data_IF_131632075916
#
_entry.id   IF_131632075916
#
_cell.length_a   1.000
_cell.length_b   1.000
_cell.length_c   1.000
_cell.angle_alpha   90.00
_cell.angle_beta   90.00
_cell.angle_gamma   90.00
#
_symmetry.space_group_name_H-M   'P 1'
#
loop_
_entity.id
_entity.type
_entity.pdbx_description
1 polymer ?
#
# COMPACT_ATOMS: atom_id res chain seq x y z
N UNK A 1 -9.46 -3.68 -26.89
CA UNK A 1 -10.51 -2.78 -26.42
C UNK A 1 -10.58 -1.14 -26.73
N UNK A 2 -9.33 -0.53 -26.64
CA UNK A 2 -8.82 0.79 -27.16
C UNK A 2 -8.77 0.94 -28.91
N UNK A 3 -8.30 -0.12 -29.42
CA UNK A 3 -8.52 0.01 -30.69
C UNK A 3 -9.37 -0.03 -31.76
N UNK A 4 -10.71 -1.01 -30.68
CA UNK A 4 -11.71 -1.06 -30.73
C UNK A 4 -12.97 0.52 -31.29
N UNK A 5 -12.29 0.85 -30.06
CA UNK A 5 -13.08 2.20 -29.64
C UNK A 5 -12.89 3.35 -30.37
N UNK A 6 -11.15 3.25 -30.95
CA UNK A 6 -10.91 4.57 -31.98
C UNK A 6 -11.79 4.33 -33.59
N UNK A 7 -12.03 2.74 -33.52
CA UNK A 7 -12.99 1.86 -35.05
C UNK A 7 -14.15 2.04 -34.61
N UNK A 8 -14.75 2.71 -33.66
CA UNK A 8 -16.32 2.92 -33.25
C UNK A 8 -16.82 1.43 -33.21
N UNK A 9 -16.00 -0.07 -33.00
CA UNK A 9 -16.48 -1.11 -33.17
C UNK A 9 -17.44 -1.40 -31.76
N UNK A 10 -18.75 -0.71 -31.36
CA UNK A 10 -19.43 -0.14 -30.30
C UNK A 10 -20.22 -1.99 -29.89
N UNK A 11 -20.44 -3.36 -30.49
CA UNK A 11 -20.82 -4.04 -30.14
C UNK A 11 -19.47 -5.03 -29.57
N UNK A 12 -18.26 -4.65 -30.13
CA UNK A 12 -17.09 -5.03 -29.64
C UNK A 12 -16.80 -4.75 -28.52
N UNK A 13 -16.68 -3.46 -28.32
CA UNK A 13 -16.20 -3.17 -26.90
C UNK A 13 -17.54 -3.23 -25.52
N UNK A 14 -18.60 -3.76 -25.92
CA UNK A 14 -19.62 -4.37 -25.13
C UNK A 14 -19.55 -5.02 -24.57
N UNK A 15 -18.97 -6.16 -25.80
CA UNK A 15 -18.61 -7.75 -25.73
C UNK A 15 -17.59 -7.86 -24.73
N UNK A 16 -16.35 -7.13 -25.27
CA UNK A 16 -14.75 -6.95 -24.69
C UNK A 16 -15.22 -6.77 -23.03
N UNK A 17 -15.88 -5.90 -22.53
CA UNK A 17 -15.98 -5.17 -21.15
C UNK A 17 -16.56 -6.22 -20.51
N UNK A 18 -18.06 -6.59 -21.19
CA UNK A 18 -18.69 -8.03 -20.05
C UNK A 18 -17.90 -9.01 -19.90
N UNK A 19 -16.32 -9.38 -20.87
CA UNK A 19 -15.92 -10.60 -20.82
C UNK A 19 -15.06 -10.48 -19.92
N UNK A 20 -14.44 -9.45 -19.58
CA UNK A 20 -13.26 -8.73 -18.55
C UNK A 20 -14.52 -8.92 -17.65
N UNK A 21 -15.25 -8.27 -17.02
CA UNK A 21 -16.16 -8.10 -15.94
C UNK A 21 -16.07 -9.66 -15.33
N UNK A 22 -16.80 -10.37 -16.14
CA UNK A 22 -16.99 -12.11 -15.89
C UNK A 22 -16.31 -13.22 -15.89
N UNK A 23 -15.07 -12.78 -16.37
CA UNK A 23 -14.19 -13.91 -16.80
C UNK A 23 -12.62 -13.49 -16.17
N UNK A 24 -12.45 -12.24 -15.73
CA UNK A 24 -10.93 -11.89 -15.48
C UNK A 24 -11.28 -10.58 -14.31
N UNK A 25 -12.01 -10.84 -13.54
CA UNK A 25 -12.15 -9.91 -11.98
C UNK A 25 -10.93 -10.36 -11.50
N UNK A 26 -10.37 -11.46 -11.06
CA UNK A 26 -9.43 -11.35 -10.30
C UNK A 26 -8.16 -10.46 -11.28
N UNK A 27 -7.74 -10.54 -12.38
CA UNK A 27 -6.86 -10.01 -13.01
C UNK A 27 -7.25 -8.96 -13.26
N UNK A 28 -8.25 -8.11 -13.21
CA UNK A 28 -8.81 -6.47 -13.05
C UNK A 28 -8.36 -6.07 -11.79
N UNK A 29 -8.74 -7.02 -10.76
CA UNK A 29 -8.49 -6.33 -9.43
C UNK A 29 -6.65 -6.10 -9.38
N UNK A 30 -5.89 -6.68 -9.82
CA UNK A 30 -4.37 -6.81 -9.46
C UNK A 30 -3.97 -5.94 -10.32
N UNK A 31 -4.39 -5.31 -11.26
CA UNK A 31 -4.02 -4.72 -12.15
C UNK A 31 -5.11 -3.44 -12.16
N UNK A 32 -5.55 -2.81 -10.98
CA UNK A 32 -6.23 -2.11 -10.70
C UNK A 32 -6.31 -0.65 -11.50
N UNK A 33 -4.86 -0.35 -10.93
CA UNK A 33 -4.81 1.42 -11.42
C UNK A 33 -4.37 1.32 -13.46
N UNK A 34 -4.17 0.01 -13.99
CA UNK A 34 -4.02 0.18 -15.05
C UNK A 34 -5.96 -0.15 -16.09
N UNK A 35 -6.36 -0.83 -14.91
CA UNK A 35 -7.76 -0.69 -15.74
C UNK A 35 -8.28 0.16 -14.83
N UNK A 36 -8.50 0.76 -14.12
CA UNK A 36 -8.83 2.55 -13.57
C UNK A 36 -8.44 3.73 -14.81
N UNK A 37 -7.17 3.55 -14.88
CA UNK A 37 -6.81 4.45 -15.60
C UNK A 37 -7.07 4.23 -18.03
N UNK A 38 -7.08 3.16 -17.75
CA UNK A 38 -7.59 3.27 -18.99
C UNK A 38 -9.40 2.91 -19.46
N UNK A 39 -10.32 2.94 -18.58
CA UNK A 39 -11.56 3.07 -18.49
C UNK A 39 -12.11 4.30 -18.29
N UNK A 40 -11.30 5.15 -17.40
CA UNK A 40 -11.40 6.50 -17.31
C UNK A 40 -11.24 7.82 -18.34
N UNK A 41 -10.12 7.17 -19.05
CA UNK A 41 -9.37 7.90 -20.36
C UNK A 41 -10.34 7.88 -21.54
N UNK A 42 -11.61 6.94 -21.60
CA UNK A 42 -12.28 6.52 -22.72
C UNK A 42 -13.75 6.53 -22.43
N UNK A 43 -14.56 7.78 -22.60
CA UNK A 43 -15.92 7.05 -21.85
C UNK A 43 -16.94 6.18 -22.86
N UNK A 44 -16.20 5.37 -23.64
CA UNK A 44 -17.02 4.30 -24.32
C UNK A 44 -17.28 3.20 -23.21
N UNK A 45 -16.28 3.29 -21.92
CA UNK A 45 -16.13 1.78 -21.27
C UNK A 45 -16.85 1.82 -19.86
N UNK A 46 -17.85 2.08 -20.16
CA UNK A 46 -18.98 2.48 -18.78
C UNK A 46 -18.76 1.32 -18.07
N UNK A 47 -18.94 0.32 -18.43
CA UNK A 47 -19.01 -0.91 -17.84
C UNK A 47 -17.91 -0.88 -17.03
N UNK A 48 -16.75 -1.00 -17.42
CA UNK A 48 -15.41 -0.98 -16.66
C UNK A 48 -15.13 0.22 -15.35
N UNK A 49 -15.63 1.87 -15.74
CA UNK A 49 -15.99 2.59 -15.16
C UNK A 49 -16.54 2.24 -13.90
N UNK A 50 -17.95 1.57 -14.36
CA UNK A 50 -18.63 0.81 -12.81
C UNK A 50 -18.17 0.33 -12.49
N UNK A 51 -17.50 -1.21 -12.59
CA UNK A 51 -17.11 -1.94 -11.90
C UNK A 51 -15.70 -1.44 -10.80
N UNK A 52 -14.96 -0.60 -11.26
CA UNK A 52 -13.98 -0.15 -10.92
C UNK A 52 -14.27 0.91 -10.37
N UNK A 53 -15.42 2.17 -10.25
CA UNK A 53 -16.39 3.09 -9.01
C UNK A 53 -16.91 2.13 -8.05
N UNK A 54 -17.21 0.98 -8.16
CA UNK A 54 -17.62 0.31 -7.31
C UNK A 54 -16.97 -0.98 -6.42
N UNK A 55 -15.58 -1.37 -7.06
CA UNK A 55 -14.92 -1.43 -6.23
C UNK A 55 -14.08 -0.80 -4.83
N UNK A 56 -13.72 0.66 -5.44
CA UNK A 56 -12.77 1.85 -5.06
C UNK A 56 -14.41 2.27 -3.84
N UNK A 57 -15.34 1.85 -3.57
CA UNK A 57 -16.70 2.42 -3.30
C UNK A 57 -17.03 1.84 -2.05
N UNK A 58 -16.94 0.37 -2.38
CA UNK A 58 -17.65 -1.08 -1.39
C UNK A 58 -16.39 -2.16 -0.79
N UNK A 59 -15.45 -1.93 -1.65
CA UNK A 59 -14.54 -3.08 -1.42
C UNK A 59 -13.03 -2.51 -1.73
N UNK A 60 -12.69 -1.26 -0.57
CA UNK A 60 -11.09 -0.59 -1.41
C UNK A 60 -10.00 -1.67 -0.28
N UNK A 61 -10.01 -2.02 0.23
CA UNK A 61 -9.34 -3.18 0.56
C UNK A 61 -8.78 -4.29 0.05
N UNK A 62 -9.46 -4.46 -1.01
CA UNK A 62 -9.24 -5.68 -1.85
C UNK A 62 -7.69 -4.95 -2.73
N UNK A 63 -7.81 -3.73 -3.34
CA UNK A 63 -7.15 -2.97 -3.73
C UNK A 63 -5.81 -3.02 -3.28
N UNK A 64 -5.19 -2.70 -1.86
CA UNK A 64 -4.35 -2.42 -0.71
C UNK A 64 -3.84 -3.91 -0.82
N UNK A 65 -4.52 -5.46 -0.83
CA UNK A 65 -4.18 -5.89 -0.88
C UNK A 65 -3.77 -7.10 -2.04
N UNK A 66 -3.99 -6.17 -3.06
CA UNK A 66 -3.53 -6.83 -4.21
C UNK A 66 -1.89 -6.88 -4.18
N UNK A 67 -1.41 -7.69 -5.15
CA UNK A 67 0.42 -8.31 -5.15
C UNK A 67 0.69 -6.66 -5.93
N UNK A 68 0.05 -6.23 -7.09
CA UNK A 68 0.56 -4.69 -7.61
C UNK A 68 0.23 -3.22 -7.19
N UNK A 69 -0.35 -3.23 -5.51
CA UNK A 69 -0.84 -2.01 -4.73
C UNK A 69 0.65 -1.37 -5.11
N UNK A 70 2.02 -1.77 -5.18
CA UNK A 70 2.73 -0.47 -5.38
C UNK A 70 3.11 -0.02 -6.72
N UNK A 71 2.26 -0.16 -7.95
CA UNK A 71 1.91 0.43 -8.95
C UNK A 71 1.61 1.19 -9.16
N UNK A 72 0.06 1.23 -8.04
CA UNK A 72 -0.82 2.39 -7.66
C UNK A 72 -0.43 3.75 -7.83
N UNK A 73 -0.96 4.55 -8.84
CA UNK A 73 -1.20 6.27 -8.77
C UNK A 73 -1.20 6.69 -7.69
N UNK A 74 -0.36 7.79 -7.10
CA UNK A 74 -0.56 8.75 -5.85
C UNK A 74 -2.17 9.30 -5.79
N UNK A 75 -2.69 9.74 -6.97
CA UNK A 75 -4.17 9.96 -7.15
C UNK A 75 -5.02 9.15 -6.81
N UNK A 76 -5.14 7.68 -7.42
CA UNK A 76 -5.65 6.69 -6.83
C UNK A 76 -5.75 6.57 -5.66
N UNK A 77 -4.39 6.29 -4.98
CA UNK A 77 -3.96 6.02 -3.31
C UNK A 77 -4.98 6.73 -2.48
N UNK A 78 -4.65 8.41 -2.79
CA UNK A 78 -5.27 9.00 -2.01
C UNK A 78 -7.18 8.85 -1.72
N UNK A 79 -7.64 8.96 -2.97
CA UNK A 79 -9.09 8.28 -3.57
C UNK A 79 -9.45 7.10 -2.45
N UNK A 80 -8.56 5.86 -2.22
CA UNK A 80 -8.96 4.65 -1.97
C UNK A 80 -8.46 5.16 -0.18
N UNK A 81 -7.88 6.19 0.33
CA UNK A 81 -6.87 6.29 1.72
C UNK A 81 -8.08 6.84 2.38
N UNK A 82 -9.15 7.80 1.26
CA UNK A 82 -10.09 8.88 1.78
C UNK A 82 -11.61 8.44 2.43
N UNK A 83 -11.27 6.95 1.31
CA UNK A 83 -13.12 6.05 1.83
C UNK A 83 -13.19 5.44 3.15
N UNK A 84 -14.01 5.85 3.51
CA UNK A 84 -14.97 5.18 4.74
C UNK A 84 -15.41 4.41 4.73
N UNK A 85 -15.19 3.26 3.71
CA UNK A 85 -15.17 2.00 3.53
C UNK A 85 -14.34 0.96 3.48
N UNK A 86 -13.12 1.71 3.79
CA UNK A 86 -12.02 1.26 3.85
C UNK A 86 -12.04 0.13 5.25
N UNK A 87 -11.87 -0.90 4.89
CA UNK A 87 -11.82 -2.02 5.96
C UNK A 87 -10.33 -2.33 6.58
N UNK A 88 -9.55 -1.24 7.22
CA UNK A 88 -8.25 -1.22 7.83
C UNK A 88 -8.23 -0.48 8.58
N UNK A 89 -7.07 -1.30 9.97
CA UNK A 89 -6.92 -0.69 10.58
C UNK A 89 -5.95 0.85 10.62
N UNK A 90 -6.22 1.77 10.68
CA UNK A 90 -5.70 2.87 10.63
C UNK A 90 -3.81 2.54 10.20
N UNK A 91 -3.35 1.69 11.32
CA UNK A 91 -1.91 1.30 11.21
C UNK A 91 -1.46 0.16 10.57
N UNK A 92 -2.63 -0.54 9.72
CA UNK A 92 -2.19 -1.33 8.31
C UNK A 92 -2.35 0.03 7.39
N UNK A 93 -2.97 0.87 7.01
CA UNK A 93 -3.27 2.02 5.90
C UNK A 93 -1.82 2.52 6.28
N UNK A 94 -1.63 3.64 7.38
CA UNK A 94 0.29 3.60 7.44
C UNK A 94 1.44 2.67 7.00
N UNK A 95 1.18 1.74 7.42
CA UNK A 95 2.39 0.42 6.84
C UNK A 95 2.29 0.18 4.94
N UNK A 96 0.94 0.04 4.70
CA UNK A 96 1.15 0.23 3.55
C UNK A 96 1.57 1.61 2.58
N UNK A 97 0.73 2.70 3.07
CA UNK A 97 1.65 4.03 2.55
C UNK A 97 3.22 4.14 2.46
N UNK A 98 3.70 3.45 3.76
CA UNK A 98 4.82 3.34 3.88
C UNK A 98 6.04 2.59 2.84
N UNK A 99 5.31 1.32 2.62
CA UNK A 99 5.25 -0.07 1.40
C UNK A 99 5.50 0.79 0.08
N UNK A 100 4.21 1.28 0.20
CA UNK A 100 4.27 2.37 -1.37
C UNK A 100 5.14 3.20 -1.63
N UNK A 101 5.58 3.77 -0.67
CA UNK A 101 6.61 5.15 -0.41
C UNK A 101 8.18 4.26 -1.01
N UNK A 102 8.68 3.81 -0.59
CA UNK A 102 9.57 2.65 -0.35
C UNK A 102 9.39 2.40 -2.14
N UNK A 103 8.60 1.50 -2.51
CA UNK A 103 8.45 1.11 -3.56
C UNK A 103 8.82 2.13 -4.89
N UNK A 104 8.36 3.88 -4.21
CA UNK A 104 8.42 4.56 -5.69
C UNK A 104 9.58 5.08 -5.42
N UNK A 105 10.47 4.41 -4.67
CA UNK A 105 12.41 5.02 -4.63
C UNK A 105 12.75 4.04 -4.08
N UNK A 106 12.90 3.10 -5.42
CA UNK A 106 13.90 1.77 -4.88
C UNK A 106 15.64 2.48 -4.70
N UNK A 107 16.14 2.91 -4.88
CA UNK A 107 17.47 3.82 -4.29
C UNK A 107 17.52 3.69 -3.04
N UNK A 108 16.43 3.99 -2.17
CA UNK A 108 16.64 3.78 -0.72
C UNK A 108 17.16 2.78 -0.03
N UNK A 109 17.72 2.64 0.72
CA UNK A 109 18.23 1.52 1.68
C UNK A 109 17.11 0.94 2.37
N UNK A 110 17.08 -0.71 2.35
CA UNK A 110 16.11 -1.40 2.39
C UNK A 110 16.22 -1.41 4.38
N UNK A 111 17.05 -0.96 4.99
CA UNK A 111 17.05 -0.45 6.02
C UNK A 111 17.01 0.65 6.76
N UNK A 112 16.00 1.08 7.72
CA UNK A 112 15.87 2.68 7.75
C UNK A 112 16.91 3.16 8.34
N UNK A 113 17.26 2.85 9.42
CA UNK A 113 18.41 3.21 10.28
C UNK A 113 19.94 3.65 9.48
N UNK A 114 19.74 3.08 8.44
CA UNK A 114 21.20 3.67 7.42
C UNK A 114 20.69 4.95 6.86
N UNK A 115 19.39 5.53 6.84
CA UNK A 115 19.14 6.67 6.33
C UNK A 115 19.85 7.96 6.73
N UNK A 116 20.23 8.61 5.31
CA UNK A 116 20.87 10.02 5.58
C UNK A 116 19.52 10.94 5.70
N UNK A 117 20.31 11.76 5.93
CA UNK A 117 19.34 13.45 6.00
C UNK A 117 18.19 13.07 4.40
N UNK A 118 18.96 12.97 3.43
CA UNK A 118 18.30 13.01 2.11
C UNK A 118 17.36 12.10 1.57
N UNK A 119 17.72 10.58 2.03
CA UNK A 119 16.92 9.61 1.85
C UNK A 119 15.81 9.81 2.60
N UNK A 120 15.34 10.52 3.84
CA UNK A 120 14.22 10.96 4.80
C UNK A 120 13.43 12.03 3.82
N UNK A 121 14.08 13.16 3.43
CA UNK A 121 13.41 13.63 2.47
C UNK A 121 13.29 13.05 1.47
N UNK A 122 13.33 12.37 0.70
CA UNK A 122 12.96 11.65 -0.40
C UNK A 122 11.82 10.72 -0.25
N UNK A 123 11.70 9.90 0.85
CA UNK A 123 11.00 8.86 1.14
C UNK A 123 9.48 10.39 2.19
N UNK A 124 10.15 11.23 1.85
CA UNK A 124 8.81 12.18 2.95
C UNK A 124 7.84 12.90 1.77
N UNK A 125 8.51 12.97 0.56
CA UNK A 125 7.84 14.16 -0.11
C UNK A 125 7.27 13.41 -1.33
N UNK A 126 7.00 11.79 -0.99
CA UNK A 126 6.71 10.24 -2.00
C UNK A 126 5.14 10.57 -1.28
N UNK A 127 4.67 10.15 -0.13
CA UNK A 127 4.01 9.99 0.22
C UNK A 127 3.02 11.23 0.75
N UNK A 128 3.53 12.41 0.76
CA UNK A 128 2.97 13.68 1.31
C UNK A 128 1.64 13.75 1.19
N UNK A 129 1.12 13.67 0.30
CA UNK A 129 -0.18 14.06 -0.23
C UNK A 129 -1.31 13.28 0.62
N UNK A 130 -0.95 12.01 1.09
CA UNK A 130 -1.81 11.37 1.71
C UNK A 130 -1.81 10.90 2.96
N UNK A 131 -0.65 11.67 3.71
CA UNK A 131 -0.49 11.83 5.06
C UNK A 131 -1.97 12.83 5.91
N UNK A 132 -2.78 13.29 5.03
CA UNK A 132 -3.91 13.79 5.74
C UNK A 132 -5.03 13.54 5.88
N UNK A 133 -4.81 12.19 5.48
CA UNK A 133 -5.81 11.13 5.07
C UNK A 133 -5.86 10.05 5.80
N UNK A 134 -4.72 9.80 6.25
CA UNK A 134 -4.37 8.89 7.94
C UNK A 134 -5.06 9.27 9.50
N UNK A 135 -5.73 8.68 9.72
CA UNK A 135 -6.46 9.06 11.14
C UNK A 135 -5.89 8.73 12.32
N UNK A 136 -4.12 9.56 12.36
CA UNK A 136 -3.29 8.90 13.03
C UNK A 136 -3.82 8.69 15.11
N UNK A 137 -4.83 9.83 14.97
CA UNK A 137 -5.31 10.21 16.19
C UNK A 137 -6.66 8.85 17.11
N UNK A 138 -7.14 7.89 15.33
CA UNK A 138 -7.63 6.89 16.11
C UNK A 138 -6.67 4.92 16.67
N UNK A 139 -5.23 5.88 16.27
CA UNK A 139 -4.06 4.63 16.85
C UNK A 139 -4.14 4.66 18.20
N UNK A 140 -3.66 3.55 18.80
CA UNK A 140 -2.80 3.20 20.11
C UNK A 140 -1.81 4.14 20.36
N UNK A 141 -1.34 4.18 21.50
CA UNK A 141 0.09 4.65 21.84
C UNK A 141 1.12 3.67 21.75
N UNK A 142 0.59 2.29 21.76
CA UNK A 142 2.05 1.59 21.23
C UNK A 142 1.91 1.71 19.86
N UNK A 143 0.64 1.88 19.04
CA UNK A 143 0.97 1.78 17.53
C UNK A 143 1.65 2.86 16.95
N UNK A 144 1.60 3.76 17.91
CA UNK A 144 2.37 5.28 17.59
C UNK A 144 3.67 5.07 18.04
N UNK A 145 4.16 4.93 18.87
CA UNK A 145 5.34 4.46 19.37
C UNK A 145 6.24 3.51 18.42
N UNK A 146 5.56 2.81 17.92
CA UNK A 146 6.04 1.21 17.50
C UNK A 146 6.18 1.41 15.78
N UNK A 147 4.92 2.07 15.18
CA UNK A 147 5.24 2.24 13.53
C UNK A 147 5.01 3.51 13.55
N UNK A 148 4.76 4.69 13.91
CA UNK A 148 4.67 6.19 14.06
C UNK A 148 6.02 6.72 14.29
N UNK A 149 5.86 6.98 14.92
CA UNK A 149 7.25 7.36 15.76
C UNK A 149 8.87 7.39 15.28
N UNK A 150 9.07 6.15 14.83
CA UNK A 150 10.68 5.57 14.04
C UNK A 150 10.67 7.10 13.11
N UNK A 151 9.50 7.45 12.19
CA UNK A 151 9.49 7.59 11.05
C UNK A 151 8.91 9.43 11.02
N UNK A 152 9.05 9.90 12.39
CA UNK A 152 8.99 11.57 12.45
C UNK A 152 9.25 11.77 11.36
N UNK A 153 10.18 11.85 10.86
CA UNK A 153 10.99 12.64 9.94
C UNK A 153 10.40 12.89 8.40
N UNK A 154 9.12 11.93 8.04
CA UNK A 154 8.47 12.03 6.91
C UNK A 154 6.77 13.11 7.60
N UNK A 155 6.92 13.28 8.77
CA UNK A 155 5.46 13.46 8.97
C UNK A 155 6.20 15.78 8.72
N UNK A 156 4.70 16.43 8.70
CA UNK A 156 4.82 17.53 8.79
C UNK A 156 5.09 17.85 10.40
N UNK A 157 5.97 18.54 10.73
CA UNK A 157 6.57 19.41 12.06
C UNK A 157 5.45 19.50 12.84
N UNK A 158 4.34 19.89 12.08
CA UNK A 158 2.88 20.31 13.21
C UNK A 158 2.36 19.36 13.67
N UNK A 159 2.31 18.77 12.35
CA UNK A 159 1.34 17.39 12.80
C UNK A 159 2.33 16.62 14.05
N UNK A 160 3.09 16.15 13.76
CA UNK A 160 4.20 15.34 14.53
C UNK A 160 4.15 15.91 16.25
N UNK A 161 4.03 17.49 15.96
CA UNK A 161 4.37 17.73 17.84
C UNK A 161 2.27 17.67 18.30
N UNK A 162 2.05 17.70 17.56
CA UNK A 162 0.02 17.73 17.65
C UNK A 162 0.37 16.60 18.18
N UNK A 163 0.44 15.30 17.44
CA UNK A 163 0.46 13.66 17.90
C UNK A 163 1.56 13.57 18.66
N UNK A 164 2.56 13.96 19.38
CA UNK A 164 3.18 13.40 20.57
C UNK A 164 2.30 14.14 21.80
N UNK A 165 2.03 15.70 21.36
CA UNK A 165 1.40 15.82 22.71
C UNK A 165 0.08 15.03 22.99
N UNK A 166 -0.62 14.83 22.51
CA UNK A 166 -1.69 13.74 22.19
C UNK A 166 -1.54 12.96 22.92
N UNK A 167 -0.44 12.18 22.77
CA UNK A 167 -0.21 10.60 23.18
C UNK A 167 0.51 10.50 24.11
N UNK A 168 1.47 11.87 24.56
CA UNK A 168 1.78 11.71 25.33
C UNK A 168 0.93 12.32 26.84
N UNK A 169 0.08 13.24 26.52
CA UNK A 169 -1.13 13.35 27.15
C UNK A 169 -2.18 11.58 27.69
N UNK A 170 -2.28 11.03 26.73
CA UNK A 170 -2.96 10.26 26.97
C UNK A 170 -2.28 9.10 27.91
N UNK A 171 -0.96 9.38 28.84
CA UNK A 171 -0.13 8.62 30.00
C UNK A 171 -0.69 9.45 30.83
N UNK A 172 -1.24 10.71 30.93
CA UNK A 172 -2.10 11.22 31.82
C UNK A 172 -3.39 10.99 32.49
N UNK A 173 -3.20 10.15 33.84
CA UNK A 173 -4.89 9.70 34.22
C UNK A 173 -5.81 11.13 34.19
N UNK A 174 -5.21 12.07 34.83
CA UNK A 174 -6.35 13.31 34.34
C UNK A 174 -6.61 13.89 33.32
N UNK A 175 -5.86 13.04 32.05
CA UNK A 175 -6.28 13.72 30.53
C UNK A 175 -8.20 13.38 30.11
N UNK A 176 -8.36 14.14 29.58
CA UNK A 176 -9.86 13.77 28.75
C UNK A 176 -9.48 13.63 27.37
N UNK A 177 -9.99 12.46 26.63
CA UNK A 177 -9.64 11.95 25.87
C UNK A 177 -10.31 12.84 24.65
N UNK A 178 -9.85 13.80 23.68
CA UNK A 178 -11.16 14.92 22.81
C UNK A 178 -10.69 14.67 21.20
N UNK A 179 -9.69 13.74 20.77
CA UNK A 179 -9.33 14.13 19.48
C UNK A 179 -9.60 13.06 18.49
N UNK A 180 -10.37 11.97 19.25
CA UNK A 180 -10.48 10.66 18.25
C UNK A 180 -11.78 11.29 17.04
N UNK A 181 -10.93 10.62 16.28
CA UNK A 181 -11.85 11.18 15.04
C UNK A 181 -12.94 10.16 14.48
N UNK A 182 -13.91 10.13 13.39
CA UNK A 182 -14.74 9.13 13.28
C UNK A 182 -14.38 7.84 13.10
N UNK A 183 -14.43 6.77 13.36
CA UNK A 183 -13.72 5.88 12.79
C UNK A 183 -14.47 5.21 11.43
N UNK A 184 -13.40 4.49 10.90
CA UNK A 184 -14.04 3.91 9.55
C UNK A 184 -15.01 3.12 9.18
N UNK A 185 -16.14 3.20 8.44
CA UNK A 185 -17.11 1.74 8.91
C UNK A 185 -16.92 0.41 9.34
N UNK A 186 -16.57 -0.53 9.92
CA UNK A 186 -16.45 -1.20 9.93
C UNK A 186 -17.60 -2.50 9.32
N UNK A 187 -17.32 -2.78 9.07
CA UNK A 187 -18.12 -4.49 8.27
C UNK A 187 -18.45 -5.13 10.26
N UNK A 188 -19.93 -5.99 10.05
CA UNK A 188 -19.67 -6.63 11.35
C UNK A 188 -18.69 -7.74 11.33
N UNK A 189 -17.87 -7.99 12.52
CA UNK A 189 -16.80 -8.89 13.06
C UNK A 189 -16.71 -10.30 12.84
N UNK A 190 -18.00 -10.95 12.17
CA UNK A 190 -18.14 -12.67 11.79
C UNK A 190 -17.84 -12.99 10.97
N UNK A 191 -16.72 -12.63 10.00
CA UNK A 191 -15.73 -13.76 8.93
C UNK A 191 -14.56 -13.75 8.84
N UNK A 192 -13.63 -13.13 9.52
CA UNK A 192 -12.34 -12.80 9.39
C UNK A 192 -11.60 -14.08 10.75
N UNK A 193 -11.80 -15.08 10.56
CA UNK A 193 -11.31 -16.18 11.30
C UNK A 193 -10.73 -16.80 10.26
N UNK A 194 -10.28 -16.99 9.09
CA UNK A 194 -9.46 -18.04 8.13
C UNK A 194 -8.28 -16.94 7.74
N UNK A 195 -7.32 -16.30 7.44
CA UNK A 195 -5.97 -16.34 6.84
C UNK A 195 -5.37 -16.07 8.20
N UNK A 196 -4.32 -16.93 8.66
CA UNK A 196 -2.80 -16.28 9.27
C UNK A 196 -1.81 -17.30 8.27
N UNK A 197 -0.81 -16.60 8.48
CA UNK A 197 0.49 -16.44 7.65
C UNK A 197 0.72 -16.42 6.17
N UNK A 198 1.02 -15.04 5.98
CA UNK A 198 2.07 -14.21 5.58
C UNK A 198 2.88 -13.65 6.93
N UNK A 199 3.83 -14.44 7.37
CA UNK A 199 4.81 -13.81 8.04
C UNK A 199 5.10 -12.11 8.11
N UNK A 200 4.44 -11.41 9.05
CA UNK A 200 5.01 -9.95 9.30
C UNK A 200 6.38 -10.09 10.54
N UNK A 201 7.37 -9.49 9.55
CA UNK A 201 8.61 -9.78 10.33
C UNK A 201 8.75 -8.18 11.06
N UNK A 202 8.75 -7.91 12.09
CA UNK A 202 8.63 -7.04 13.31
C UNK A 202 10.14 -6.53 13.12
N UNK A 203 9.84 -5.23 13.01
CA UNK A 203 11.38 -4.97 12.89
C UNK A 203 11.83 -4.60 14.73
N UNK A 204 12.68 -5.52 15.21
CA UNK A 204 13.31 -5.75 16.41
C UNK A 204 14.23 -4.77 16.28
N UNK A 205 14.04 -3.83 17.56
CA UNK A 205 14.85 -3.38 18.75
C UNK A 205 15.79 -3.94 18.89
N UNK A 206 16.97 -3.73 19.01
CA UNK A 206 18.65 -4.27 19.06
C UNK A 206 18.85 -3.99 20.58
N UNK A 207 18.11 -5.22 21.42
CA UNK A 207 18.85 -5.51 22.20
C UNK A 207 19.53 -7.05 22.48
N UNK A 208 18.10 -7.80 21.66
CA UNK A 208 18.47 -9.45 22.01
C UNK A 208 19.39 -9.99 20.84
N UNK A 209 19.84 -9.01 20.32
CA UNK A 209 21.09 -9.58 19.11
C UNK A 209 22.70 -10.28 19.90
N UNK A 210 23.52 -9.67 21.19
CA UNK A 210 24.46 -9.96 21.65
C UNK A 210 24.41 -11.46 21.84
N UNK A 211 24.23 -12.45 22.11
CA UNK A 211 23.91 -13.61 22.80
C UNK A 211 23.77 -14.76 21.67
N UNK A 212 23.32 -14.34 20.58
CA UNK A 212 23.65 -15.64 19.56
C UNK A 212 24.57 -15.69 18.59
N UNK A 213 25.77 -15.16 18.61
CA UNK A 213 26.90 -14.59 17.82
C UNK A 213 27.80 -15.41 17.97
N UNK A 214 28.05 -16.62 18.52
CA UNK A 214 29.20 -18.11 18.65
C UNK A 214 28.76 -19.16 17.95
N UNK A 215 28.67 -19.96 16.74
CA UNK A 215 29.30 -20.47 15.73
C UNK A 215 28.50 -20.68 14.67
N UNK A 216 28.92 -20.49 13.64
CA UNK A 216 28.76 -21.42 12.35
C UNK A 216 27.58 -21.97 11.46
N UNK A 217 27.14 -21.39 10.43
CA UNK A 217 27.89 -21.66 9.58
C UNK A 217 27.40 -22.81 8.51
N UNK A 218 26.38 -22.64 7.27
CA UNK A 218 26.23 -23.23 6.42
C UNK A 218 25.08 -22.24 5.55
N UNK A 219 24.97 -21.95 4.19
CA UNK A 219 24.41 -21.42 2.82
C UNK A 219 23.65 -22.67 2.10
N UNK A 220 22.36 -22.37 2.13
CA UNK A 220 22.05 -23.49 0.84
C UNK A 220 22.22 -22.65 -0.18
N UNK A 221 22.73 -23.20 -1.29
CA UNK A 221 23.06 -22.53 -2.74
C UNK A 221 22.12 -22.53 -3.38
N UNK A 222 20.79 -22.76 -3.57
CA UNK A 222 19.61 -22.78 -4.54
C UNK A 222 19.34 -21.48 -4.70
N UNK A 223 19.27 -20.44 -3.98
CA UNK A 223 18.18 -18.97 -4.26
C UNK A 223 19.57 -18.09 -5.68
N UNK A 224 20.68 -19.14 -5.93
CA UNK A 224 21.73 -18.19 -6.96
C UNK A 224 21.53 -18.80 -8.66
N UNK A 225 20.26 -19.47 -8.83
CA UNK A 225 20.34 -20.15 -9.91
C UNK A 225 19.12 -19.86 -10.42
N UNK A 226 18.35 -19.53 -9.83
CA UNK A 226 16.93 -18.80 -10.47
C UNK A 226 16.87 -17.44 -11.39
N UNK A 227 17.94 -16.45 -10.64
CA UNK A 227 17.93 -15.16 -11.28
C UNK A 227 18.94 -14.92 -12.58
N UNK A 228 19.75 -16.21 -12.53
CA UNK A 228 20.91 -16.69 -14.29
C UNK A 228 19.75 -17.03 -15.26
N UNK A 229 18.84 -17.86 -15.08
CA UNK A 229 17.94 -18.38 -16.40
C UNK A 229 17.30 -16.98 -17.06
N UNK A 230 17.04 -15.88 -16.57
CA UNK A 230 15.91 -14.57 -16.64
C UNK A 230 16.38 -14.12 -17.37
N UNK A 231 17.87 -13.89 -16.83
CA UNK A 231 19.17 -13.18 -17.80
C UNK A 231 19.52 -13.43 -18.90
N UNK A 232 19.55 -14.20 -19.38
CA UNK A 232 20.19 -14.86 -20.63
C UNK A 232 19.06 -15.41 -21.58
N UNK A 233 17.69 -15.07 -21.80
CA UNK A 233 16.83 -15.36 -22.80
C UNK A 233 16.17 -13.86 -23.25
N UNK A 234 16.40 -12.43 -22.64
CA UNK A 234 15.94 -11.07 -22.98
C UNK A 234 17.40 -10.67 -24.36
N UNK A 235 18.23 -11.21 -24.56
CA UNK A 235 19.56 -10.44 -25.28
C UNK A 235 19.43 -11.77 -26.95
N UNK A 236 18.49 -11.85 -27.06
CA UNK A 236 18.79 -12.31 -28.49
C UNK A 236 17.11 -12.33 -29.20
N UNK A 237 16.57 -11.44 -29.46
CA UNK A 237 15.66 -11.35 -30.33
C UNK A 237 16.15 -9.80 -31.24
N UNK A 238 16.88 -9.41 -31.67
CA UNK A 238 17.12 -7.87 -32.65
C UNK A 238 18.87 -8.22 -33.23
N UNK A 239 18.04 -9.12 -34.44
CA UNK A 239 18.99 -9.03 -35.93
C UNK A 239 18.46 -10.24 -36.69
N UNK A 240 17.85 -10.18 -38.06
CA UNK A 240 17.22 -10.57 -39.07
C UNK A 240 16.02 -11.28 -39.35
#
# INVERSE_FOLDING_TARGET
>A
MIAASELSLQELIVYLQSFLVKNKTNWMEQNFDFVYQTSFKNDSFLDLQKYCTDLITKEPDKIFKSPNFSLISEKLLITIIQSDNLQMSEIQIWEYLLKWGLAQNPELPTDFKKYSKDDFNTLKNTPQQCIPFIRFYNLSSKEFMDSVLPYKRILPKELYKDLLKTFLSLLDPDSKSSDKSRPRISSNQSQFNQMNEFEFFPLKTSEESIIASTKRNEIPTWSYWKWKHIITNFGKFRSS
#
